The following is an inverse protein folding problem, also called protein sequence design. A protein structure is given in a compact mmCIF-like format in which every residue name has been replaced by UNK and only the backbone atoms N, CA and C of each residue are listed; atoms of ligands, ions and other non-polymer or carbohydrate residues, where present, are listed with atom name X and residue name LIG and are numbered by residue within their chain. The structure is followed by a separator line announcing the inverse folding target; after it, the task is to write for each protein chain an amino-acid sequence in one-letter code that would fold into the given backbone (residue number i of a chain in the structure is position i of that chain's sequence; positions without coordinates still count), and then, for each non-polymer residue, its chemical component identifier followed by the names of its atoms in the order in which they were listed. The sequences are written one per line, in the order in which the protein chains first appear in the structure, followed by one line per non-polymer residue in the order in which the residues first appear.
data_IF_632489223286
#
_entry.id   IF_632489223286
#
_cell.length_a   1.000
_cell.length_b   1.000
_cell.length_c   1.000
_cell.angle_alpha   90.00
_cell.angle_beta   90.00
_cell.angle_gamma   90.00
#
_symmetry.space_group_name_H-M   'P 1'
#
loop_
_entity.id
_entity.type
_entity.pdbx_description
1 polymer ?
#
# COMPACT_ATOMS: atom_id res chain seq x y z
N UNK A 1 -23.23 -14.83 2.61
CA UNK A 1 -22.12 -16.09 2.77
C UNK A 1 -21.06 -14.60 2.51
N UNK A 2 -19.88 -14.95 3.35
CA UNK A 2 -18.48 -14.32 3.07
C UNK A 2 -17.66 -14.97 2.23
N UNK A 3 -16.87 -15.11 1.48
CA UNK A 3 -15.36 -15.39 0.84
C UNK A 3 -14.74 -15.04 0.87
N UNK A 4 -13.03 -15.67 1.38
CA UNK A 4 -11.91 -15.07 1.07
C UNK A 4 -11.22 -15.31 -0.02
N UNK A 5 -10.22 -14.13 -0.38
CA UNK A 5 -9.53 -13.92 -1.57
C UNK A 5 -7.95 -13.52 -0.73
N UNK A 6 -7.17 -14.07 -1.82
CA UNK A 6 -5.52 -14.07 -1.26
C UNK A 6 -4.83 -12.58 -1.91
N UNK A 7 -4.80 -11.66 -1.12
CA UNK A 7 -4.24 -10.30 -1.84
C UNK A 7 -2.96 -10.87 -1.76
N UNK A 8 -2.33 -10.56 -3.39
CA UNK A 8 -1.43 -10.63 -4.13
C UNK A 8 -0.41 -9.49 -4.63
N UNK A 9 0.97 -9.13 -4.25
CA UNK A 9 1.72 -8.17 -4.33
C UNK A 9 2.45 -8.12 -5.46
N UNK A 10 2.55 -6.92 -6.57
CA UNK A 10 3.33 -6.37 -7.63
C UNK A 10 4.78 -7.37 -7.41
N UNK A 11 5.18 -7.59 -8.42
CA UNK A 11 6.78 -8.78 -8.18
C UNK A 11 7.79 -7.90 -8.48
N UNK A 12 7.60 -6.73 -7.83
CA UNK A 12 8.32 -5.66 -7.01
C UNK A 12 8.61 -6.05 -5.92
N UNK A 13 8.11 -6.78 -5.35
CA UNK A 13 8.96 -7.39 -3.71
C UNK A 13 9.07 -8.75 -3.84
N UNK A 14 9.89 -8.92 -2.61
CA UNK A 14 10.28 -9.99 -2.60
C UNK A 14 8.90 -11.44 -2.09
N UNK A 15 8.08 -11.18 -0.97
CA UNK A 15 7.06 -11.53 -0.89
C UNK A 15 5.90 -11.27 -1.74
N UNK A 16 5.21 -12.53 -2.28
CA UNK A 16 4.41 -12.43 -2.91
C UNK A 16 2.75 -12.25 -2.36
N UNK A 17 2.87 -12.41 -1.37
CA UNK A 17 0.75 -12.85 -0.47
C UNK A 17 1.25 -12.45 0.53
N UNK A 18 0.86 -11.36 0.95
CA UNK A 18 0.45 -10.37 2.06
C UNK A 18 -0.68 -11.15 3.33
N UNK A 19 -1.63 -11.68 2.14
CA UNK A 19 -2.62 -12.24 3.68
C UNK A 19 -3.91 -12.57 2.96
N UNK A 20 -5.34 -12.65 3.51
CA UNK A 20 -6.46 -12.54 2.30
C UNK A 20 -7.42 -11.51 3.14
N UNK A 21 -8.02 -11.65 2.27
CA UNK A 21 -9.30 -10.08 2.53
C UNK A 21 -10.43 -11.23 2.38
N UNK A 22 -11.41 -10.45 2.89
CA UNK A 22 -13.00 -10.87 3.39
C UNK A 22 -13.70 -10.36 2.35
N UNK A 23 -14.97 -10.98 1.26
CA UNK A 23 -15.92 -9.69 1.07
C UNK A 23 -17.12 -10.90 1.05
N UNK A 24 -18.62 -10.16 1.00
CA UNK A 24 -19.99 -10.59 1.20
C UNK A 24 -19.30 -11.47 -0.75
N UNK A 25 -20.32 -12.53 -0.97
CA UNK A 25 -20.15 -13.21 -2.16
C UNK A 25 -21.77 -11.87 -2.77
N UNK A 26 -21.75 -12.09 -3.83
CA UNK A 26 -22.32 -11.48 -5.02
C UNK A 26 -24.07 -11.94 -4.41
N UNK A 27 -24.25 -10.85 -4.07
CA UNK A 27 -25.96 -10.69 -4.29
C UNK A 27 -26.66 -9.78 -4.82
N UNK A 28 -27.33 -10.22 -5.97
CA UNK A 28 -27.85 -9.35 -6.93
C UNK A 28 -27.47 -8.92 -8.21
N UNK A 29 -27.33 -7.33 -7.98
CA UNK A 29 -26.62 -6.59 -8.69
C UNK A 29 -25.31 -6.04 -8.30
N UNK A 30 -25.24 -6.50 -6.86
CA UNK A 30 -23.60 -6.41 -6.19
C UNK A 30 -23.05 -7.42 -6.34
N UNK A 31 -21.70 -7.41 -7.18
CA UNK A 31 -20.64 -8.33 -7.71
C UNK A 31 -19.81 -7.98 -6.42
N UNK A 32 -19.22 -8.98 -5.96
CA UNK A 32 -18.04 -9.21 -5.17
C UNK A 32 -16.94 -8.95 -5.43
N UNK A 33 -16.45 -8.81 -6.61
CA UNK A 33 -15.12 -8.31 -7.29
C UNK A 33 -14.90 -6.45 -7.08
N UNK A 34 -16.28 -6.23 -7.70
CA UNK A 34 -16.94 -4.46 -7.57
C UNK A 34 -16.15 -3.90 -6.42
N UNK A 35 -16.78 -4.52 -5.16
CA UNK A 35 -16.34 -4.53 -3.30
C UNK A 35 -15.19 -4.81 -3.11
N UNK A 36 -14.27 -5.54 -3.80
CA UNK A 36 -12.97 -6.15 -3.80
C UNK A 36 -11.79 -4.86 -4.48
N UNK A 37 -11.91 -4.43 -5.73
CA UNK A 37 -11.43 -3.19 -6.20
C UNK A 37 -11.52 -1.47 -5.31
N UNK A 38 -10.68 -1.37 -5.69
CA UNK A 38 -10.21 -0.27 -4.48
C UNK A 38 -9.80 -0.43 -3.13
N UNK A 39 -9.61 -1.38 -2.61
CA UNK A 39 -9.30 -1.81 -1.58
C UNK A 39 -7.83 -1.24 -1.28
N UNK A 40 -7.41 -0.63 -0.21
CA UNK A 40 -6.19 -0.08 -0.10
C UNK A 40 -5.91 -0.76 1.36
N UNK A 41 -4.94 -1.18 1.61
CA UNK A 41 -3.76 -2.12 2.07
C UNK A 41 -2.84 -1.68 2.80
N UNK A 42 -2.63 -1.37 3.82
CA UNK A 42 -1.14 -0.42 4.61
C UNK A 42 -0.36 -1.57 4.89
N UNK A 43 0.69 -1.74 4.28
CA UNK A 43 1.93 -3.08 4.77
C UNK A 43 3.26 -2.57 5.03
N UNK A 44 3.57 -3.18 5.86
CA UNK A 44 5.13 -2.71 6.36
C UNK A 44 6.20 -3.03 5.30
N UNK A 45 6.85 -2.30 5.00
CA UNK A 45 8.51 -2.98 3.68
C UNK A 45 8.79 -4.26 4.74
N UNK A 46 9.15 -4.30 6.04
CA UNK A 46 9.74 -5.44 6.66
C UNK A 46 9.06 -6.63 6.02
N UNK A 47 7.34 -6.65 5.94
CA UNK A 47 6.62 -7.67 5.62
C UNK A 47 6.58 -8.28 4.52
N UNK A 48 7.13 -7.18 3.23
CA UNK A 48 7.22 -7.44 1.98
C UNK A 48 8.50 -7.59 1.35
N UNK A 49 9.51 -7.05 2.04
CA UNK A 49 10.97 -7.37 1.62
C UNK A 49 11.71 -7.52 2.61
N UNK A 50 12.28 -9.18 3.17
CA UNK A 50 12.95 -9.70 4.18
C UNK A 50 14.29 -8.92 4.66
N UNK A 51 14.72 -8.21 3.77
CA UNK A 51 15.42 -7.03 4.38
C UNK A 51 14.96 -5.68 4.06
N UNK A 52 14.96 -5.01 5.47
CA UNK A 52 14.66 -3.22 5.38
C UNK A 52 13.51 -2.82 6.81
N UNK A 53 14.28 -1.86 6.92
CA UNK A 53 13.39 -1.03 7.90
C UNK A 53 12.06 -1.14 8.28
N UNK A 54 11.67 -0.99 9.40
CA UNK A 54 9.81 -1.55 9.50
C UNK A 54 9.32 -0.10 9.75
N UNK A 55 10.21 1.03 9.44
CA UNK A 55 9.81 2.30 9.89
C UNK A 55 8.68 2.60 8.33
N UNK A 56 9.28 2.11 7.09
CA UNK A 56 8.09 2.54 5.93
C UNK A 56 7.10 1.50 5.46
N UNK A 57 5.95 1.98 5.39
CA UNK A 57 4.77 1.57 5.00
C UNK A 57 3.72 1.44 3.56
N UNK A 58 3.95 0.63 3.02
CA UNK A 58 3.57 0.69 1.53
C UNK A 58 1.83 0.43 1.92
N UNK A 59 1.46 1.66 1.07
CA UNK A 59 -0.07 1.82 0.57
C UNK A 59 0.03 0.67 -0.97
N UNK A 60 -1.31 -0.46 -0.89
CA UNK A 60 -1.15 -1.21 -1.81
C UNK A 60 -2.69 -0.79 -2.70
N UNK A 61 -3.22 -0.82 -3.60
CA UNK A 61 -4.51 -0.56 -3.70
C UNK A 61 -5.10 -2.34 -4.73
N UNK A 62 -5.96 -2.42 -4.26
CA UNK A 62 -6.40 -3.61 -5.28
C UNK A 62 -7.32 -2.85 -6.82
N UNK A 63 -6.54 -3.42 -7.32
CA UNK A 63 -6.94 -3.23 -9.45
C UNK A 63 -7.70 -4.22 -9.93
N UNK A 64 -7.22 -5.12 -9.85
CA UNK A 64 -7.70 -6.21 -10.28
C UNK A 64 -8.08 -7.81 -9.50
N UNK A 65 -9.17 -8.54 -9.88
CA UNK A 65 -9.53 -10.16 -9.47
C UNK A 65 -9.49 -10.86 -10.38
N UNK A 66 -8.45 -11.93 -10.34
CA UNK A 66 -8.71 -12.71 -10.81
C UNK A 66 -9.01 -14.18 -10.00
N UNK A 67 -9.98 -14.54 -10.38
CA UNK A 67 -10.27 -15.82 -9.79
C UNK A 67 -10.78 -15.48 -8.08
N UNK A 68 -9.81 -16.12 -7.32
CA UNK A 68 -9.51 -15.76 -5.73
C UNK A 68 -8.66 -15.08 -5.89
N UNK A 69 -7.91 -14.49 -6.46
CA UNK A 69 -6.15 -13.57 -5.96
C UNK A 69 -6.93 -12.15 -6.46
N UNK A 70 -6.64 -11.75 -5.36
CA UNK A 70 -6.35 -9.61 -5.56
C UNK A 70 -5.54 -9.16 -6.00
N UNK A 71 -5.20 -9.05 -7.37
CA UNK A 71 -3.68 -8.57 -7.36
C UNK A 71 -4.04 -6.95 -7.36
N UNK A 72 -2.76 -6.29 -6.33
CA UNK A 72 -2.26 -4.82 -6.13
C UNK A 72 -1.52 -4.09 -6.64
N UNK A 73 -1.85 -3.32 -7.01
CA UNK A 73 -0.79 -1.82 -7.44
C UNK A 73 -0.17 -0.82 -6.68
N UNK A 74 0.86 -0.01 -6.55
CA UNK A 74 1.27 0.54 -6.03
C UNK A 74 0.66 1.72 -5.37
N UNK A 75 0.17 2.45 -4.80
CA UNK A 75 -0.93 3.39 -4.28
C UNK A 75 0.36 4.67 -3.94
N UNK A 76 0.85 4.51 -2.89
CA UNK A 76 1.55 5.31 -2.11
C UNK A 76 2.78 5.12 -0.77
N UNK A 77 3.25 5.70 -0.24
CA UNK A 77 4.05 4.88 0.86
C UNK A 77 4.28 6.31 2.01
N UNK A 78 4.60 5.89 3.02
CA UNK A 78 3.99 6.66 4.59
C UNK A 78 4.97 6.01 5.36
N UNK A 79 5.85 6.89 6.26
CA UNK A 79 6.73 6.84 7.23
C UNK A 79 5.72 6.51 8.99
N UNK A 80 6.18 5.50 9.86
CA UNK A 80 5.98 5.41 11.18
C UNK A 80 5.29 6.63 11.60
N UNK A 81 4.64 6.87 12.28
CA UNK A 81 4.76 8.09 13.54
C UNK A 81 5.78 8.37 14.21
N UNK A 82 6.06 6.91 14.37
CA UNK A 82 7.17 6.86 15.73
C UNK A 82 8.51 7.79 15.12
N UNK A 83 8.38 7.31 14.15
CA UNK A 83 10.24 7.64 13.39
C UNK A 83 10.10 9.04 13.01
N UNK A 84 8.41 9.78 12.46
CA UNK A 84 8.57 11.12 12.01
C UNK A 84 8.40 11.58 13.69
N UNK A 85 7.87 11.39 14.56
CA UNK A 85 8.28 12.70 15.91
C UNK A 85 9.16 11.91 16.52
N UNK A 86 9.78 11.01 16.43
CA UNK A 86 11.12 10.83 17.86
C UNK A 86 12.14 11.38 17.13
N UNK A 87 12.50 10.50 16.07
CA UNK A 87 13.84 10.75 14.87
C UNK A 87 13.85 12.25 14.57
N UNK A 88 12.85 12.67 14.03
CA UNK A 88 13.47 14.01 13.19
C UNK A 88 12.70 14.81 13.35
N UNK A 89 12.16 15.47 14.59
CA UNK A 89 11.75 16.25 15.40
C UNK A 89 12.84 16.34 16.61
N UNK A 90 13.69 17.13 16.40
CA UNK A 90 15.07 17.00 17.41
C UNK A 90 14.59 18.53 17.94
N UNK A 91 14.96 18.54 18.97
CA UNK A 91 15.28 20.31 19.59
C UNK A 91 16.44 20.90 19.56
N UNK A 92 16.70 22.31 19.10
CA UNK A 92 18.02 22.75 18.56
C UNK A 92 18.62 22.03 17.18
N UNK A 93 17.63 21.64 16.44
CA UNK A 93 17.99 21.29 14.89
C UNK A 93 16.91 22.08 13.98
N UNK A 94 17.39 22.98 12.77
CA UNK A 94 16.49 23.22 11.85
C UNK A 94 15.71 21.73 11.24
N UNK A 95 14.79 21.91 10.84
CA UNK A 95 13.81 20.64 9.97
C UNK A 95 13.97 21.29 8.29
N UNK A 96 14.45 20.49 7.35
CA UNK A 96 13.97 21.58 6.14
C UNK A 96 13.12 19.82 5.37
N UNK A 97 12.17 20.87 4.98
CA UNK A 97 11.03 20.07 4.20
C UNK A 97 10.77 20.51 2.71
N UNK A 98 10.77 19.51 2.28
CA UNK A 98 10.46 19.89 0.98
C UNK A 98 9.31 19.17 0.50
N UNK A 99 8.63 19.08 -1.33
CA UNK A 99 7.90 18.63 -1.52
C UNK A 99 8.22 18.63 -3.46
N UNK A 100 8.03 18.07 -3.87
CA UNK A 100 7.86 18.07 -5.67
C UNK A 100 6.55 16.91 -5.94
N UNK A 101 5.84 17.96 -7.24
CA UNK A 101 4.86 16.88 -7.94
C UNK A 101 5.73 16.66 -8.95
N UNK A 102 5.61 14.92 -8.82
CA UNK A 102 6.46 14.60 -10.35
C UNK A 102 4.91 13.83 -11.08
N UNK A 103 5.38 14.03 -12.61
CA UNK A 103 4.95 12.93 -13.44
C UNK A 103 5.60 11.92 -14.27
N UNK A 104 5.24 10.95 -13.77
CA UNK A 104 6.24 9.50 -14.68
C UNK A 104 5.48 9.32 -15.87
N UNK A 105 6.83 8.78 -16.43
CA UNK A 105 6.50 8.47 -17.94
C UNK A 105 5.49 7.72 -18.20
N UNK A 106 4.67 6.68 -17.84
CA UNK A 106 3.61 6.28 -17.46
C UNK A 106 2.40 7.10 -17.12
N UNK A 107 2.11 8.00 -17.12
CA UNK A 107 1.28 9.14 -16.75
C UNK A 107 0.69 8.97 -15.18
N UNK A 108 1.47 8.78 -14.14
CA UNK A 108 1.21 8.22 -12.97
C UNK A 108 1.72 9.77 -12.24
N UNK A 109 0.97 10.49 -11.79
CA UNK A 109 1.17 11.71 -10.75
C UNK A 109 1.50 11.29 -9.62
N UNK A 110 2.69 11.62 -9.24
CA UNK A 110 3.31 11.54 -7.56
C UNK A 110 3.76 13.19 -6.78
N UNK A 111 3.09 13.09 -5.75
CA UNK A 111 3.81 13.70 -4.73
C UNK A 111 4.93 13.23 -3.85
N UNK A 112 5.88 13.88 -3.95
CA UNK A 112 6.86 13.08 -3.07
C UNK A 112 7.13 14.56 -1.98
N UNK A 113 7.32 13.89 -0.73
CA UNK A 113 7.58 14.72 0.10
C UNK A 113 8.78 13.96 1.38
N UNK A 114 9.93 15.17 0.80
CA UNK A 114 11.12 15.01 1.82
C UNK A 114 11.06 15.69 2.69
N UNK A 115 11.64 14.71 3.91
CA UNK A 115 11.71 15.45 5.37
C UNK A 115 12.92 15.04 6.47
#
# INVERSE_FOLDING_TARGET
MKDWYDVKVPAMFSIWNIGKTLVRKTQGIKIASDGLKGRVFKVSLADLQNNEVAFRKSKLITEDVQGKNCLTNFHGMDRTCDKLCSRMVKKWQAMIQSHADVKTTNGYLLRLILC
#
